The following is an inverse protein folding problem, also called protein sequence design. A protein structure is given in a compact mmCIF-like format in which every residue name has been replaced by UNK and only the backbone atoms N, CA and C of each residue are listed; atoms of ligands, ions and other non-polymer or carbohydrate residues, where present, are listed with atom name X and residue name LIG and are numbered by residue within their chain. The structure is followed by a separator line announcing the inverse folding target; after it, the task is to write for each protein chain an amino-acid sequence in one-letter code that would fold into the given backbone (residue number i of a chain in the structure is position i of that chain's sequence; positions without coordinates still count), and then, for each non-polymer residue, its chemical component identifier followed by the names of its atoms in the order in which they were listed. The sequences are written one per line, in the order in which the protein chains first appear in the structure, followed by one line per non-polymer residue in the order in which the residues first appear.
data_IF_533142406924
#
_entry.id   IF_533142406924
#
_cell.length_a   1.000
_cell.length_b   1.000
_cell.length_c   1.000
_cell.angle_alpha   90.00
_cell.angle_beta   90.00
_cell.angle_gamma   90.00
#
_symmetry.space_group_name_H-M   'P 1'
#
loop_
_entity.id
_entity.type
_entity.pdbx_description
1 polymer ?
#
# COMPACT_ATOMS: atom_id res chain seq x y z
N UNK A 1 0.34 -19.96 -7.77
CA UNK A 1 1.28 -19.20 -6.36
C UNK A 1 0.58 -17.81 -6.55
N UNK A 2 -0.17 -16.99 -5.85
CA UNK A 2 0.84 -15.70 -6.24
C UNK A 2 1.39 -14.88 -5.46
N UNK A 3 2.24 -13.97 -6.35
CA UNK A 3 3.46 -13.48 -5.80
C UNK A 3 2.93 -12.32 -5.00
N UNK A 4 3.65 -11.36 -3.65
CA UNK A 4 3.41 -10.41 -3.24
C UNK A 4 4.46 -9.85 -3.61
N UNK A 5 4.55 -8.24 -4.36
CA UNK A 5 5.64 -7.54 -4.86
C UNK A 5 5.82 -6.36 -3.79
N UNK A 6 6.96 -6.02 -3.15
CA UNK A 6 7.61 -4.63 -2.18
C UNK A 6 8.06 -4.35 -3.20
N UNK A 7 7.77 -2.61 -3.34
CA UNK A 7 7.98 -1.50 -4.06
C UNK A 7 8.64 -0.65 -3.38
N UNK A 8 10.07 -0.42 -2.76
CA UNK A 8 10.47 0.53 -2.39
C UNK A 8 10.56 2.04 -3.35
N UNK A 9 9.87 2.57 -2.79
CA UNK A 9 9.43 4.18 -4.22
C UNK A 9 10.38 5.31 -3.31
N UNK A 10 10.86 5.30 -2.54
CA UNK A 10 12.06 5.95 -1.88
C UNK A 10 11.07 7.56 -1.84
N UNK A 11 11.27 8.48 -3.06
CA UNK A 11 11.04 9.96 -2.74
C UNK A 11 9.76 9.90 -3.91
N UNK A 12 9.72 9.09 -4.84
CA UNK A 12 8.91 9.04 -6.14
C UNK A 12 7.47 8.79 -5.47
N UNK A 13 6.46 9.81 -5.70
CA UNK A 13 5.38 9.80 -6.22
C UNK A 13 4.07 9.09 -6.85
N UNK A 14 2.80 8.60 -6.69
CA UNK A 14 2.13 7.64 -7.55
C UNK A 14 0.94 8.85 -7.54
N UNK A 15 0.76 9.66 -8.81
CA UNK A 15 -0.43 10.74 -8.95
C UNK A 15 -1.61 9.76 -9.24
N UNK A 16 -1.48 8.43 -8.92
CA UNK A 16 -3.23 7.71 -8.51
C UNK A 16 -3.57 7.90 -7.33
N UNK A 17 -2.44 8.08 -6.29
CA UNK A 17 -2.63 8.06 -5.19
C UNK A 17 -1.97 8.62 -4.24
N UNK A 18 -2.00 10.05 -4.93
CA UNK A 18 -1.20 11.09 -4.23
C UNK A 18 -2.45 12.58 -4.23
N UNK A 19 -2.90 12.74 -2.80
CA UNK A 19 -3.79 14.11 -2.74
C UNK A 19 -3.72 14.70 -1.86
N UNK A 20 -3.77 16.08 -2.57
CA UNK A 20 -3.50 17.11 -1.14
C UNK A 20 -4.32 17.34 -0.21
N UNK A 21 -6.01 17.21 -0.05
CA UNK A 21 -6.26 17.01 0.89
C UNK A 21 -6.27 15.23 2.20
N UNK A 22 -5.16 14.80 1.25
CA UNK A 22 -5.01 13.41 2.30
C UNK A 22 -3.58 13.91 3.00
N UNK A 23 -3.34 14.19 3.89
CA UNK A 23 -2.14 14.41 4.17
C UNK A 23 -1.06 13.91 4.47
N UNK A 24 -1.18 12.14 4.41
CA UNK A 24 -0.44 11.52 4.89
C UNK A 24 -0.18 11.12 3.29
N UNK A 25 -0.21 11.04 2.31
CA UNK A 25 0.25 10.71 0.82
C UNK A 25 0.72 12.02 0.42
N UNK A 26 1.02 13.47 1.35
CA UNK A 26 1.99 13.87 0.65
C UNK A 26 3.76 13.61 1.71
N UNK A 27 3.57 13.10 2.51
CA UNK A 27 4.82 12.63 3.07
C UNK A 27 5.93 12.32 2.15
N UNK A 28 7.20 12.56 2.36
CA UNK A 28 8.52 12.42 1.66
C UNK A 28 9.10 10.98 1.24
N UNK A 29 8.56 9.99 1.96
CA UNK A 29 8.69 8.49 1.73
C UNK A 29 8.04 7.63 1.50
N UNK A 30 8.15 6.04 0.78
CA UNK A 30 6.82 5.24 0.54
C UNK A 30 7.17 4.43 0.23
N UNK A 31 6.08 3.35 0.11
CA UNK A 31 6.31 2.30 -0.55
C UNK A 31 5.21 1.67 -1.48
N UNK A 32 5.26 0.73 -1.80
CA UNK A 32 4.14 0.08 -2.48
C UNK A 32 3.82 -1.23 -2.41
N UNK A 33 2.79 -1.89 -1.89
CA UNK A 33 2.75 -3.41 -2.13
C UNK A 33 1.62 -3.48 -2.81
N UNK A 34 1.94 -4.89 -3.81
CA UNK A 34 1.15 -5.39 -4.89
C UNK A 34 0.97 -6.83 -4.54
N UNK A 35 -0.70 -7.32 -4.73
CA UNK A 35 -0.93 -8.32 -4.82
C UNK A 35 -2.17 -8.22 -5.89
N UNK A 36 -2.19 -9.39 -6.86
CA UNK A 36 -3.03 -9.41 -7.73
C UNK A 36 -3.70 -8.69 -8.22
N UNK A 37 -3.10 -7.67 -8.85
CA UNK A 37 -3.88 -6.33 -8.64
C UNK A 37 -4.30 -5.31 -7.86
N UNK A 38 -4.18 -5.87 -6.51
CA UNK A 38 -4.62 -5.18 -5.59
C UNK A 38 -3.05 -3.96 -4.96
N UNK A 39 -3.47 -2.74 -5.08
CA UNK A 39 -2.18 -1.64 -4.60
C UNK A 39 -2.40 -1.13 -3.43
N UNK A 40 -1.28 -1.28 -2.28
CA UNK A 40 -1.92 -1.22 -1.36
C UNK A 40 -0.37 0.22 -1.12
N UNK A 41 -0.71 0.97 -1.27
CA UNK A 41 0.40 2.46 -0.82
C UNK A 41 0.21 3.07 -0.33
N UNK A 42 1.66 3.37 0.31
CA UNK A 42 1.94 4.50 1.92
C UNK A 42 3.01 5.07 1.66
N UNK A 43 2.80 6.32 2.88
CA UNK A 43 3.88 7.27 2.97
C UNK A 43 4.05 7.12 4.15
N UNK A 44 5.41 7.68 4.69
CA UNK A 44 5.61 7.88 5.75
C UNK A 44 6.86 9.20 5.49
N UNK A 45 7.00 9.74 7.05
CA UNK A 45 8.10 10.95 7.37
C UNK A 45 9.28 9.72 8.21
N UNK A 46 10.55 9.94 8.24
CA UNK A 46 11.91 9.35 8.73
C UNK A 46 11.81 8.14 8.98
N UNK A 47 11.24 7.07 9.93
CA UNK A 47 11.61 5.61 9.13
C UNK A 47 10.11 5.22 9.32
N UNK A 48 9.78 3.87 8.34
CA UNK A 48 8.75 3.47 7.89
C UNK A 48 8.77 2.34 8.06
N UNK A 49 7.71 2.17 8.79
CA UNK A 49 7.66 0.70 9.57
C UNK A 49 5.96 0.24 8.59
N UNK A 50 6.01 -1.07 8.30
CA UNK A 50 5.04 -2.10 7.98
C UNK A 50 4.95 -3.41 8.43
N UNK A 51 3.66 -3.73 9.05
CA UNK A 51 3.64 -4.82 9.71
C UNK A 51 3.07 -5.97 8.84
N UNK A 52 2.99 -6.77 8.51
CA UNK A 52 2.12 -7.60 7.46
C UNK A 52 2.42 -9.08 8.41
N UNK A 53 0.59 -9.69 8.40
CA UNK A 53 0.18 -10.58 9.35
C UNK A 53 -0.54 -11.86 8.15
N UNK A 54 0.15 -12.61 7.57
CA UNK A 54 -0.67 -13.73 6.82
C UNK A 54 -1.34 -14.67 7.35
N UNK A 55 -2.33 -14.61 7.64
CA UNK A 55 -3.38 -15.81 8.15
C UNK A 55 -2.78 -17.59 7.90
N UNK A 56 -3.51 -18.24 8.30
CA UNK A 56 -3.23 -19.83 8.61
C UNK A 56 -4.22 -20.52 6.31
N UNK A 57 -5.23 -19.20 6.47
CA UNK A 57 -6.19 -18.71 5.10
C UNK A 57 -5.19 -18.46 3.78
N UNK A 58 -4.42 -17.51 4.26
CA UNK A 58 -3.66 -16.77 3.07
C UNK A 58 -4.34 -15.27 3.04
N UNK A 59 -5.17 -15.08 4.10
CA UNK A 59 -5.26 -13.69 3.89
C UNK A 59 -4.07 -13.05 4.70
N UNK A 60 -3.90 -11.59 4.07
CA UNK A 60 -3.15 -10.63 3.84
C UNK A 60 -3.67 -9.09 4.99
N UNK A 61 -2.86 -9.23 6.13
CA UNK A 61 -3.51 -7.90 6.97
C UNK A 61 -2.27 -7.43 6.87
N UNK A 62 -2.38 -5.80 6.86
CA UNK A 62 -1.13 -5.01 6.53
C UNK A 62 -1.74 -3.97 7.65
N UNK A 63 -0.86 -3.42 8.39
CA UNK A 63 -0.70 -2.16 9.45
C UNK A 63 0.01 -0.82 9.29
N UNK A 64 -0.04 -0.02 8.87
CA UNK A 64 0.84 0.94 8.90
C UNK A 64 0.63 2.07 10.00
N UNK A 65 2.28 2.22 10.62
CA UNK A 65 2.08 3.16 12.25
C UNK A 65 1.90 4.79 11.70
N UNK A 66 2.51 5.41 10.60
CA UNK A 66 2.14 6.67 9.88
C UNK A 66 1.50 6.75 8.74
N UNK A 67 1.06 5.72 8.01
CA UNK A 67 0.37 5.88 6.85
C UNK A 67 -1.24 5.30 6.68
N UNK A 68 -1.45 5.78 5.40
CA UNK A 68 -3.27 5.35 5.20
C UNK A 68 -3.05 4.51 3.72
N UNK A 69 -3.73 3.46 4.18
CA UNK A 69 -4.00 2.44 2.34
C UNK A 69 -4.78 2.90 1.78
N UNK A 70 -4.50 3.22 0.38
CA UNK A 70 -5.48 3.03 -0.41
C UNK A 70 -5.54 1.70 -1.45
N UNK A 71 -6.54 0.82 -0.99
CA UNK A 71 -6.64 -0.29 -1.71
C UNK A 71 -7.56 0.36 -3.24
N UNK A 72 -7.42 -0.02 -4.03
CA UNK A 72 -7.70 0.03 -5.25
C UNK A 72 -8.53 -1.54 -5.85
N UNK A 73 -9.68 -1.85 -5.35
CA UNK A 73 -10.87 -2.80 -5.56
C UNK A 73 -11.19 -2.76 -6.76
N UNK A 74 -10.77 -2.56 -7.67
CA UNK A 74 -10.79 -3.23 -9.20
C UNK A 74 -11.71 -4.36 -8.84
N UNK A 75 -12.97 -4.60 -8.13
CA UNK A 75 -13.63 -5.20 -7.93
C UNK A 75 -14.50 -6.06 -9.16
N UNK A 76 -14.00 -7.34 -9.75
CA UNK A 76 -14.39 -8.45 -9.64
C UNK A 76 -15.92 -8.38 -10.44
N UNK A 77 -15.63 -8.34 -11.71
CA UNK A 77 -17.04 -8.70 -12.17
C UNK A 77 -17.24 -10.23 -12.36
N UNK A 78 -18.12 -10.58 -11.43
CA UNK A 78 -18.71 -12.31 -11.40
C UNK A 78 -19.49 -11.76 -12.63
N UNK A 79 -19.18 -12.43 -14.05
CA UNK A 79 -20.66 -12.28 -15.13
C UNK A 79 -20.40 -13.80 -15.39
#
# INVERSE_FOLDING_TARGET
MGDILFFDLGEKKLAPYTHPKIAWTGKKWGGLIRYRGLDAYFRYEGTGHVAIVIDEYGSIHLHFDQGGMIINLDDLAVG
#
